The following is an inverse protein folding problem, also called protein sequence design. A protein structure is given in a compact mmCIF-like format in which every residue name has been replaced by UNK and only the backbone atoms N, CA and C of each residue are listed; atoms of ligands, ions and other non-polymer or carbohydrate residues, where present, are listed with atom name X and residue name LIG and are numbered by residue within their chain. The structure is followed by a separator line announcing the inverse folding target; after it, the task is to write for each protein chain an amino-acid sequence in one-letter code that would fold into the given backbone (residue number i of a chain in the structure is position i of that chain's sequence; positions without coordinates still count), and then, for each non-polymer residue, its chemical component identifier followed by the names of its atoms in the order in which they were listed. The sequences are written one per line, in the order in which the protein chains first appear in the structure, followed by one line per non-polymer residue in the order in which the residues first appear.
data_IF_385469186360
#
_entry.id   IF_385469186360
#
_cell.length_a   1.000
_cell.length_b   1.000
_cell.length_c   1.000
_cell.angle_alpha   90.00
_cell.angle_beta   90.00
_cell.angle_gamma   90.00
#
_symmetry.space_group_name_H-M   'P 1'
#
loop_
_entity.id
_entity.type
_entity.pdbx_description
1 polymer ?
#
# COMPACT_ATOMS: atom_id res chain seq x y z
N UNK A 1 -5.58 -19.95 2.59
CA UNK A 1 -6.12 -19.49 1.16
C UNK A 1 -5.38 -17.75 0.65
N UNK A 2 -6.24 -17.34 -0.15
CA UNK A 2 -5.67 -16.06 -0.60
C UNK A 2 -6.67 -15.35 -1.17
N UNK A 3 -6.98 -13.94 -0.69
CA UNK A 3 -8.02 -13.22 -0.86
C UNK A 3 -7.26 -11.88 -2.05
N UNK A 4 -7.49 -12.01 -3.45
CA UNK A 4 -6.28 -11.59 -4.30
C UNK A 4 -7.45 -10.13 -5.04
N UNK A 5 -6.93 -9.03 -5.14
CA UNK A 5 -7.92 -7.93 -5.93
C UNK A 5 -7.31 -7.11 -7.00
N UNK A 6 -7.65 -6.43 -7.39
CA UNK A 6 -7.27 -5.64 -8.34
C UNK A 6 -5.31 -4.71 -8.15
N UNK A 7 -5.13 -4.81 -6.65
CA UNK A 7 -3.58 -4.32 -6.22
C UNK A 7 -3.23 -5.72 -6.19
N UNK A 8 -3.29 -7.15 -6.06
CA UNK A 8 -2.83 -8.13 -6.73
C UNK A 8 -1.93 -8.37 -8.00
N UNK A 9 -2.36 -7.66 -8.96
CA UNK A 9 -1.93 -7.72 -10.23
C UNK A 9 -0.71 -6.94 -10.62
N UNK A 10 0.60 -7.72 -10.71
CA UNK A 10 1.76 -7.34 -11.39
C UNK A 10 2.17 -7.55 -12.25
N UNK A 11 2.13 -6.53 -12.82
CA UNK A 11 2.15 -5.99 -14.53
C UNK A 11 3.94 -5.93 -14.90
N UNK A 12 4.32 -7.00 -15.41
CA UNK A 12 5.67 -6.74 -15.86
C UNK A 12 5.73 -5.63 -17.38
N UNK A 13 6.97 -5.02 -17.32
CA UNK A 13 6.79 -3.84 -18.41
C UNK A 13 8.39 -3.48 -18.63
N UNK A 14 8.90 -3.62 -20.12
CA UNK A 14 10.11 -3.17 -19.76
C UNK A 14 10.85 -1.76 -19.09
N UNK A 15 9.87 -0.43 -18.51
CA UNK A 15 10.41 0.04 -18.00
C UNK A 15 10.37 -0.51 -16.67
N UNK A 16 9.70 -1.57 -15.91
CA UNK A 16 9.59 -2.23 -14.86
C UNK A 16 10.60 -3.10 -14.79
N UNK A 17 11.07 -4.00 -15.83
CA UNK A 17 12.30 -5.67 -15.85
C UNK A 17 13.43 -4.35 -16.75
N UNK A 18 13.61 -3.24 -16.60
CA UNK A 18 14.72 -3.02 -17.77
C UNK A 18 14.83 -3.19 -18.80
N UNK A 19 16.22 -2.86 -19.53
CA UNK A 19 16.33 -3.07 -20.91
C UNK A 19 16.55 -4.79 -21.20
N UNK A 20 15.15 -5.28 -21.56
CA UNK A 20 15.21 -6.43 -22.51
C UNK A 20 16.85 -6.84 -23.03
N UNK A 21 17.19 -6.21 -23.88
CA UNK A 21 18.45 -6.54 -24.28
C UNK A 21 19.75 -5.18 -23.78
N UNK A 22 20.65 -5.46 -23.63
CA UNK A 22 21.91 -4.73 -23.40
C UNK A 22 23.14 -4.60 -24.39
N UNK A 23 23.14 -4.33 -25.11
CA UNK A 23 24.24 -4.37 -26.37
C UNK A 23 25.45 -3.85 -25.89
N UNK A 24 26.49 -4.38 -24.92
CA UNK A 24 27.34 -3.67 -25.10
C UNK A 24 28.63 -3.95 -26.16
N UNK A 25 29.03 -2.52 -26.43
CA UNK A 25 29.78 -2.29 -27.42
C UNK A 25 31.08 -1.94 -27.07
N UNK A 26 32.59 -2.62 -27.31
CA UNK A 26 33.64 -2.44 -26.83
C UNK A 26 34.10 -1.11 -28.07
N UNK A 27 35.17 -0.54 -28.12
CA UNK A 27 35.58 0.59 -29.12
C UNK A 27 35.91 -0.48 -29.75
N UNK A 28 36.84 -1.58 -29.80
CA UNK A 28 37.05 -2.57 -30.39
C UNK A 28 37.28 -3.95 -29.65
N UNK A 29 36.47 -4.85 -30.83
CA UNK A 29 36.20 -6.14 -30.19
C UNK A 29 34.46 -6.45 -30.49
N UNK A 30 34.36 -7.78 -30.49
CA UNK A 30 32.89 -8.42 -31.05
C UNK A 30 32.09 -8.06 -29.88
N UNK A 31 31.02 -6.80 -30.59
CA UNK A 31 29.60 -7.04 -29.44
C UNK A 31 28.98 -7.93 -28.98
N UNK A 32 29.44 -8.44 -27.44
CA UNK A 32 28.57 -9.26 -26.42
C UNK A 32 27.36 -8.77 -26.77
N UNK A 33 26.50 -9.20 -27.28
CA UNK A 33 25.00 -8.90 -26.83
C UNK A 33 24.97 -10.06 -25.31
N UNK A 34 24.28 -9.21 -24.36
CA UNK A 34 23.80 -9.73 -23.16
C UNK A 34 22.56 -9.71 -23.28
N UNK A 35 22.01 -11.13 -23.85
CA UNK A 35 20.74 -11.33 -24.22
C UNK A 35 20.09 -12.58 -23.44
N UNK A 36 18.89 -12.34 -22.84
CA UNK A 36 17.50 -12.49 -21.74
C UNK A 36 17.42 -13.98 -22.35
N UNK A 37 17.99 -14.81 -23.80
CA UNK A 37 17.42 -16.20 -24.04
C UNK A 37 17.66 -16.90 -23.14
N UNK A 38 18.23 -17.63 -22.10
CA UNK A 38 18.51 -18.27 -21.77
C UNK A 38 17.13 -18.41 -20.75
N UNK A 39 16.03 -17.74 -20.00
CA UNK A 39 14.93 -17.63 -19.65
C UNK A 39 13.80 -17.85 -19.96
N UNK A 40 13.80 -17.79 -21.27
CA UNK A 40 12.13 -17.64 -21.75
C UNK A 40 12.21 -19.62 -22.03
N UNK A 41 13.14 -19.93 -21.95
CA UNK A 41 12.36 -21.99 -22.00
C UNK A 41 12.49 -22.04 -20.47
N UNK A 42 12.31 -21.46 -19.43
CA UNK A 42 11.79 -21.85 -18.25
C UNK A 42 10.45 -22.49 -18.14
N UNK A 43 10.53 -23.71 -17.81
CA UNK A 43 9.02 -24.27 -17.73
C UNK A 43 8.54 -23.44 -16.38
N UNK A 44 7.03 -23.47 -16.82
CA UNK A 44 5.78 -22.83 -15.49
C UNK A 44 6.03 -23.89 -13.90
N UNK A 45 6.33 -24.93 -14.19
CA UNK A 45 6.64 -25.36 -13.16
C UNK A 45 8.11 -24.92 -12.32
N UNK A 46 8.70 -24.99 -13.39
CA UNK A 46 9.94 -24.73 -12.62
C UNK A 46 9.91 -23.13 -11.82
N UNK A 47 9.70 -22.06 -12.80
CA UNK A 47 8.87 -21.20 -12.16
C UNK A 47 8.20 -20.98 -10.95
N UNK A 48 6.84 -21.80 -10.82
CA UNK A 48 6.25 -21.79 -9.81
C UNK A 48 6.38 -22.66 -8.80
N UNK A 49 7.93 -23.41 -8.63
CA UNK A 49 8.52 -24.08 -7.19
C UNK A 49 9.73 -22.69 -6.95
N UNK A 50 10.05 -21.89 -8.09
CA UNK A 50 11.02 -20.68 -7.55
C UNK A 50 10.62 -19.83 -6.78
N UNK A 51 9.25 -19.06 -7.46
CA UNK A 51 8.18 -18.31 -6.61
C UNK A 51 8.15 -18.71 -5.32
N UNK A 52 7.41 -20.22 -5.38
CA UNK A 52 6.75 -20.53 -3.89
C UNK A 52 8.35 -20.97 -2.71
N UNK A 53 9.16 -21.64 -3.09
CA UNK A 53 10.55 -21.37 -2.29
C UNK A 53 11.06 -20.12 -2.17
N UNK A 54 11.17 -19.06 -2.83
CA UNK A 54 11.28 -17.66 -2.37
C UNK A 54 10.60 -17.49 -0.91
N UNK A 55 9.08 -17.43 -1.58
CA UNK A 55 8.20 -17.45 -0.97
C UNK A 55 7.96 -17.87 0.67
N UNK A 56 8.40 -19.03 0.56
CA UNK A 56 8.66 -19.84 2.16
C UNK A 56 10.03 -19.60 2.87
N UNK A 57 11.04 -19.35 2.03
CA UNK A 57 12.38 -18.95 2.84
C UNK A 57 12.32 -17.68 3.04
N UNK A 58 11.56 -16.86 2.50
CA UNK A 58 11.43 -15.00 3.13
C UNK A 58 10.75 -14.69 3.90
N UNK A 59 9.25 -15.15 3.74
CA UNK A 59 7.84 -14.86 4.48
C UNK A 59 6.92 -15.61 5.20
N UNK A 60 7.76 -17.20 5.28
CA UNK A 60 6.75 -18.03 6.29
C UNK A 60 8.37 -18.73 6.69
N UNK A 61 8.81 -17.66 7.38
CA UNK A 61 10.26 -18.58 7.53
C UNK A 61 10.61 -17.40 9.45
N UNK A 62 10.21 -18.07 10.53
CA UNK A 62 10.50 -17.06 11.42
C UNK A 62 12.40 -16.75 11.76
N UNK A 63 12.59 -15.58 12.23
CA UNK A 63 14.15 -15.23 12.32
C UNK A 63 15.22 -16.46 13.05
N UNK A 64 15.92 -16.12 11.86
CA UNK A 64 16.25 -18.01 12.60
C UNK A 64 16.18 -18.92 12.31
N UNK A 65 15.15 -19.28 12.59
CA UNK A 65 14.55 -20.96 12.36
C UNK A 65 14.61 -21.32 10.64
N UNK A 66 14.56 -22.80 11.10
CA UNK A 66 14.48 -23.64 9.75
C UNK A 66 13.09 -23.24 8.89
N UNK A 67 13.32 -23.28 7.61
CA UNK A 67 11.77 -23.11 6.74
C UNK A 67 10.64 -24.22 7.05
N UNK A 68 9.74 -23.20 6.83
CA UNK A 68 8.25 -24.43 7.19
C UNK A 68 7.85 -25.26 6.13
N UNK A 69 9.11 -26.49 5.49
CA UNK A 69 9.02 -27.30 4.75
C UNK A 69 6.98 -28.08 4.73
N UNK A 70 6.18 -28.26 5.48
CA UNK A 70 4.77 -28.53 5.13
C UNK A 70 3.80 -27.50 4.94
N UNK A 71 4.81 -26.32 4.60
CA UNK A 71 3.65 -24.69 3.83
C UNK A 71 3.70 -24.99 2.46
N UNK A 72 4.74 -25.83 2.18
CA UNK A 72 5.09 -25.73 0.67
C UNK A 72 4.02 -25.71 -0.19
N UNK A 73 3.48 -27.31 -0.31
CA UNK A 73 2.33 -27.63 -0.99
C UNK A 73 1.50 -26.45 -1.18
N UNK A 74 0.87 -26.01 0.08
CA UNK A 74 -0.15 -24.82 0.70
C UNK A 74 0.25 -23.61 -0.48
N UNK A 75 1.46 -22.91 -0.43
CA UNK A 75 1.84 -21.60 -0.79
C UNK A 75 2.42 -21.94 -2.16
N UNK A 76 2.72 -23.47 -2.89
CA UNK A 76 2.68 -23.95 -4.22
C UNK A 76 1.23 -23.45 -4.77
N UNK A 77 -0.13 -23.98 -4.02
CA UNK A 77 -1.18 -23.99 -4.88
C UNK A 77 -1.37 -22.29 -4.98
N UNK A 78 -1.64 -21.78 -4.16
CA UNK A 78 -1.66 -20.23 -4.10
C UNK A 78 -0.90 -19.60 -5.67
N UNK A 79 0.87 -19.62 -4.76
CA UNK A 79 1.43 -19.23 -6.26
C UNK A 79 0.89 -19.42 -7.58
N UNK A 80 0.51 -20.85 -7.74
CA UNK A 80 0.33 -20.95 -9.04
C UNK A 80 -1.82 -20.16 -9.06
N UNK A 81 -2.23 -20.17 -8.61
CA UNK A 81 -3.32 -18.85 -8.95
C UNK A 81 -2.78 -17.54 -8.69
N UNK A 82 -2.35 -16.90 -8.21
CA UNK A 82 -1.67 -15.96 -8.57
C UNK A 82 -0.81 -15.79 -9.83
N UNK A 83 0.12 -16.74 -9.78
CA UNK A 83 0.41 -16.60 -11.57
C UNK A 83 -0.45 -16.31 -12.61
N UNK A 84 -1.28 -17.08 -12.56
CA UNK A 84 -2.14 -17.74 -13.37
C UNK A 84 -3.65 -16.17 -14.10
N UNK A 85 -3.75 -15.90 -12.46
CA UNK A 85 -4.85 -14.68 -12.48
C UNK A 85 -3.94 -13.01 -12.53
N UNK A 86 -3.42 -13.38 -11.55
CA UNK A 86 -2.33 -12.01 -11.45
C UNK A 86 -0.95 -11.87 -12.03
N UNK A 87 -0.78 -12.13 -13.01
CA UNK A 87 0.80 -11.75 -13.51
C UNK A 87 -0.19 -11.27 -15.25
N UNK A 88 0.76 -10.54 -15.41
CA UNK A 88 0.34 -10.00 -16.54
C UNK A 88 1.48 -9.04 -17.07
N UNK A 89 1.72 -9.44 -18.14
CA UNK A 89 3.06 -9.28 -19.16
C UNK A 89 2.84 -8.29 -20.33
N UNK A 90 2.98 -6.64 -20.48
CA UNK A 90 3.34 -6.10 -21.37
C UNK A 90 4.51 -5.49 -22.34
N UNK A 91 4.48 -5.30 -23.45
CA UNK A 91 5.67 -4.60 -24.13
C UNK A 91 6.95 -6.07 -24.24
N UNK A 92 6.47 -7.03 -24.57
CA UNK A 92 7.59 -7.65 -24.65
C UNK A 92 7.98 -8.99 -23.37
N UNK A 93 7.43 -8.41 -22.55
CA UNK A 93 7.82 -8.82 -21.12
C UNK A 93 7.38 -10.43 -20.92
N UNK A 94 8.03 -11.33 -20.52
CA UNK A 94 7.17 -12.69 -20.29
C UNK A 94 7.68 -13.22 -18.57
N UNK A 95 6.46 -14.22 -18.04
CA UNK A 95 6.41 -14.46 -17.11
C UNK A 95 8.50 -15.03 -16.20
N UNK A 96 8.72 -15.87 -16.97
CA UNK A 96 10.13 -16.05 -16.91
C UNK A 96 11.14 -15.02 -16.14
N UNK A 97 10.74 -13.81 -16.31
CA UNK A 97 11.35 -12.77 -16.06
C UNK A 97 10.95 -12.83 -14.45
N UNK A 98 10.46 -13.03 -13.73
CA UNK A 98 9.85 -13.48 -12.25
C UNK A 98 11.43 -14.30 -11.45
N UNK A 99 12.32 -14.38 -12.73
CA UNK A 99 13.05 -15.37 -12.05
C UNK A 99 14.45 -14.61 -11.48
N UNK A 100 14.12 -13.07 -12.02
CA UNK A 100 14.89 -12.20 -11.42
C UNK A 100 14.00 -11.64 -9.63
N UNK A 101 15.45 -11.68 -8.49
CA UNK A 101 15.20 -11.81 -7.69
C UNK A 101 14.24 -10.42 -7.18
N UNK A 102 14.39 -9.02 -7.37
CA UNK A 102 13.44 -7.90 -7.10
C UNK A 102 12.57 -8.46 -7.83
N UNK A 103 11.49 -8.81 -8.89
CA UNK A 103 10.78 -8.89 -9.37
C UNK A 103 9.54 -9.94 -8.73
N UNK A 104 10.70 -11.27 -8.51
CA UNK A 104 9.83 -12.14 -7.43
C UNK A 104 9.83 -11.68 -6.20
N UNK A 105 10.44 -10.96 -5.58
CA UNK A 105 10.06 -10.20 -4.37
C UNK A 105 9.11 -9.46 -4.16
N UNK A 106 8.78 -8.80 -5.06
CA UNK A 106 7.51 -8.02 -5.69
C UNK A 106 6.31 -9.30 -5.38
N UNK A 107 6.00 -10.34 -6.18
CA UNK A 107 5.09 -11.19 -6.61
C UNK A 107 4.91 -11.95 -4.81
N UNK A 108 6.03 -11.57 -4.40
CA UNK A 108 5.88 -12.77 -2.79
C UNK A 108 5.24 -11.62 -2.14
N UNK A 109 5.87 -10.23 -2.64
CA UNK A 109 4.65 -9.32 -1.61
C UNK A 109 3.12 -9.35 -1.98
N UNK A 110 3.11 -9.49 -3.16
CA UNK A 110 1.42 -9.58 -3.41
C UNK A 110 0.66 -10.88 -3.22
N UNK A 111 1.56 -11.85 -3.09
CA UNK A 111 0.91 -13.33 -2.59
C UNK A 111 0.72 -13.36 -1.12
N UNK A 112 1.75 -12.64 -0.11
CA UNK A 112 1.72 -12.33 1.01
C UNK A 112 0.77 -11.64 1.56
N UNK A 113 0.02 -10.40 0.89
CA UNK A 113 -0.67 -9.67 1.33
C UNK A 113 -2.12 -10.43 0.99
N UNK A 114 -2.47 -10.93 -0.16
CA UNK A 114 -3.26 -11.92 -0.21
C UNK A 114 -3.48 -12.58 0.39
N UNK A 115 -2.84 -13.96 1.07
CA UNK A 115 -3.20 -14.12 2.29
C UNK A 115 -3.19 -13.23 3.73
N UNK A 116 -2.76 -12.52 3.94
CA UNK A 116 -2.79 -12.15 5.04
C UNK A 116 -4.23 -11.49 5.19
N UNK A 117 -4.64 -11.17 3.81
CA UNK A 117 -6.43 -10.30 3.89
C UNK A 117 -7.13 -11.24 4.74
N UNK A 118 -7.06 -12.91 4.45
CA UNK A 118 -7.96 -13.75 4.89
C UNK A 118 -7.51 -14.29 6.27
N UNK A 119 -6.48 -13.78 6.77
CA UNK A 119 -6.19 -14.04 8.28
C UNK A 119 -6.54 -13.32 9.36
N UNK A 120 -7.53 -11.81 8.30
CA UNK A 120 -7.77 -10.40 9.58
C UNK A 120 -8.73 -11.31 9.99
N UNK A 121 -8.71 -10.99 11.55
CA UNK A 121 -9.68 -11.34 12.44
C UNK A 121 -9.23 -13.11 13.50
N UNK A 122 -8.66 -13.81 12.57
CA UNK A 122 -8.14 -15.06 13.17
C UNK A 122 -6.73 -14.71 13.94
N UNK A 123 -5.83 -14.36 12.74
CA UNK A 123 -4.56 -13.62 13.13
C UNK A 123 -4.22 -12.56 13.21
N UNK A 124 -4.48 -11.61 14.67
CA UNK A 124 -4.40 -10.23 14.36
C UNK A 124 -3.14 -9.39 13.86
N UNK A 125 -3.43 -8.61 12.90
CA UNK A 125 -1.41 -7.76 12.88
C UNK A 125 -1.52 -6.91 13.91
N UNK A 126 0.03 -6.98 14.54
CA UNK A 126 0.82 -6.39 15.94
C UNK A 126 1.08 -5.43 15.33
N UNK A 127 0.63 -4.30 15.68
CA UNK A 127 1.82 -2.92 15.23
C UNK A 127 2.71 -2.78 16.44
N UNK A 128 3.99 -2.49 15.94
CA UNK A 128 5.36 -2.19 16.47
C UNK A 128 5.59 -0.95 16.32
N UNK A 129 5.51 -0.22 17.82
CA UNK A 129 5.43 1.06 17.90
C UNK A 129 6.83 1.90 17.80
N UNK A 130 7.44 2.78 17.57
CA UNK A 130 8.19 3.38 18.10
C UNK A 130 8.26 3.78 19.26
N UNK A 131 9.55 3.03 19.93
CA UNK A 131 9.90 2.72 21.33
C UNK A 131 9.98 4.45 21.89
N UNK A 132 10.40 5.32 21.78
CA UNK A 132 11.07 6.92 22.14
C UNK A 132 9.46 7.65 22.25
N UNK A 133 8.89 7.55 20.21
CA UNK A 133 8.38 8.39 19.65
C UNK A 133 6.77 8.45 19.37
N UNK A 134 5.76 6.65 20.24
CA UNK A 134 4.86 6.43 20.12
C UNK A 134 3.36 7.27 19.38
N UNK A 135 3.90 8.45 19.29
CA UNK A 135 2.61 9.45 19.64
C UNK A 135 3.31 10.81 18.93
N UNK A 136 2.33 11.16 18.19
CA UNK A 136 2.38 12.51 17.31
C UNK A 136 1.22 13.58 17.94
N UNK A 137 1.82 14.78 17.25
CA UNK A 137 0.98 15.92 17.82
C UNK A 137 0.96 16.91 16.55
N UNK A 138 0.01 18.03 16.14
CA UNK A 138 0.25 18.78 15.50
C UNK A 138 0.98 20.12 15.99
N UNK A 139 0.71 20.33 17.67
CA UNK A 139 1.34 21.24 18.19
C UNK A 139 2.87 21.53 18.21
N UNK A 140 3.47 20.42 17.84
CA UNK A 140 4.77 20.55 17.41
C UNK A 140 5.39 20.98 15.88
N UNK A 141 4.37 21.27 15.38
CA UNK A 141 4.68 20.82 13.88
C UNK A 141 5.06 22.78 13.62
N UNK A 142 6.04 23.24 13.31
CA UNK A 142 6.65 24.37 13.16
C UNK A 142 7.99 24.33 11.94
N UNK A 143 7.81 25.34 11.19
CA UNK A 143 9.14 25.25 10.27
C UNK A 143 8.68 26.44 9.26
N UNK A 144 9.90 26.33 8.91
CA UNK A 144 10.33 28.20 8.07
C UNK A 144 10.12 27.05 6.36
N UNK A 145 9.26 27.88 5.18
CA UNK A 145 9.68 27.14 4.06
C UNK A 145 9.27 28.60 2.82
N UNK A 146 10.31 28.47 1.80
CA UNK A 146 10.46 29.52 0.83
C UNK A 146 9.18 29.08 -0.72
N UNK A 147 8.54 27.84 -0.22
CA UNK A 147 7.55 27.88 -1.11
C UNK A 147 6.10 28.64 -1.30
N UNK A 148 5.79 28.90 -2.29
CA UNK A 148 4.82 29.73 -2.80
C UNK A 148 3.33 29.09 -2.52
N UNK A 149 3.34 27.87 -3.30
CA UNK A 149 2.16 27.87 -3.61
C UNK A 149 2.12 26.55 -2.22
N UNK A 150 0.61 27.37 -1.89
CA UNK A 150 0.27 26.78 -0.57
C UNK A 150 -1.23 27.33 0.00
N UNK A 151 -1.78 26.33 0.75
CA UNK A 151 -3.45 27.06 1.05
C UNK A 151 -3.67 27.45 2.57
N UNK A 152 -4.25 28.55 2.76
CA UNK A 152 -4.62 28.92 3.99
C UNK A 152 -5.69 27.83 4.09
N UNK A 153 -5.25 28.11 5.76
CA UNK A 153 -6.45 26.75 6.35
C UNK A 153 -7.45 27.57 7.40
N UNK A 154 -8.37 27.17 7.13
CA UNK A 154 -9.66 26.94 8.44
C UNK A 154 -9.16 26.98 9.51
N UNK A 155 -8.90 28.28 10.46
CA UNK A 155 -8.33 27.64 11.79
C UNK A 155 -9.44 26.72 12.64
N UNK A 156 -10.63 26.70 11.92
CA UNK A 156 -11.69 25.89 12.78
C UNK A 156 -11.72 24.45 12.24
N UNK A 157 -10.77 24.40 11.27
CA UNK A 157 -10.55 22.75 10.73
C UNK A 157 -8.90 22.28 10.52
N UNK A 158 -8.72 23.42 10.97
CA UNK A 158 -7.05 22.47 11.05
C UNK A 158 -5.89 23.20 11.81
N UNK A 159 -5.41 22.51 12.95
CA UNK A 159 -4.45 23.48 13.67
C UNK A 159 -3.45 24.24 13.26
N UNK A 160 -2.69 24.02 11.61
CA UNK A 160 -1.62 24.26 11.00
C UNK A 160 -2.25 25.74 10.38
N UNK A 161 -1.59 26.89 10.43
CA UNK A 161 -2.32 27.70 9.29
C UNK A 161 -1.81 28.25 7.83
N UNK A 162 -1.07 27.29 7.71
CA UNK A 162 -0.92 26.90 5.77
C UNK A 162 -0.54 25.86 5.63
N UNK A 163 -1.42 25.12 4.48
CA UNK A 163 -0.59 24.02 4.14
C UNK A 163 0.40 23.99 2.56
N UNK A 164 1.15 23.34 2.86
CA UNK A 164 2.21 23.64 1.77
C UNK A 164 2.23 22.46 0.65
N UNK A 165 1.90 22.84 -0.51
CA UNK A 165 1.12 22.11 -2.12
C UNK A 165 2.19 21.78 -2.42
N UNK A 166 2.13 20.32 -3.24
CA UNK A 166 3.26 19.52 -3.79
C UNK A 166 2.31 19.45 -5.28
N UNK A 167 1.33 19.49 -5.76
CA UNK A 167 0.25 19.54 -6.49
C UNK A 167 -1.20 20.58 -6.34
N UNK A 168 -1.92 20.79 -7.48
CA UNK A 168 -2.99 21.80 -7.27
C UNK A 168 -3.80 20.38 -7.11
N UNK A 169 -4.02 19.34 -7.01
CA UNK A 169 -4.63 18.33 -6.35
C UNK A 169 -5.40 18.32 -4.72
N UNK A 170 -3.85 18.83 -3.95
CA UNK A 170 -3.79 19.13 -2.85
C UNK A 170 -4.68 20.12 -2.33
N UNK A 171 -4.51 21.11 -2.91
CA UNK A 171 -5.31 22.44 -2.32
C UNK A 171 -6.99 22.37 -3.03
N UNK A 172 -7.15 21.58 -3.93
CA UNK A 172 -8.63 20.87 -4.07
C UNK A 172 -9.24 20.05 -3.01
N UNK A 173 -8.21 19.46 -2.42
CA UNK A 173 -8.76 18.62 -1.05
C UNK A 173 -8.92 18.98 -0.43
N UNK A 174 -8.02 20.41 0.42
CA UNK A 174 -8.00 20.76 1.14
C UNK A 174 -9.56 21.51 1.02
N UNK A 175 -10.03 22.28 0.06
CA UNK A 175 -11.17 22.91 -0.53
C UNK A 175 -12.39 21.89 -0.05
N UNK A 176 -12.33 20.84 -0.13
CA UNK A 176 -13.43 19.39 -0.03
C UNK A 176 -13.49 19.31 1.36
N UNK A 177 -11.95 19.29 2.22
CA UNK A 177 -12.15 18.90 3.56
C UNK A 177 -12.56 20.01 4.06
N UNK A 178 -12.54 21.19 4.26
CA UNK A 178 -12.97 22.15 4.95
C UNK A 178 -14.38 21.96 4.75
N UNK A 179 -14.85 22.25 2.62
CA UNK A 179 -16.43 22.34 3.07
C UNK A 179 -17.52 21.26 3.68
N UNK A 180 -16.94 20.40 4.08
CA UNK A 180 -17.48 18.82 4.31
C UNK A 180 -18.08 19.22 5.77
N UNK A 181 -19.21 18.79 5.80
CA UNK A 181 -19.93 18.97 7.35
C UNK A 181 -19.49 17.95 8.05
N UNK A 182 -18.93 16.85 7.50
CA UNK A 182 -18.88 15.69 8.62
C UNK A 182 -17.22 16.04 8.92
N UNK A 183 -16.38 16.39 8.17
CA UNK A 183 -14.66 16.78 8.85
C UNK A 183 -14.71 17.70 9.84
N UNK A 184 -14.02 17.06 11.15
CA UNK A 184 -14.01 17.61 12.57
C UNK A 184 -12.63 18.48 12.21
N UNK A 185 -11.48 17.96 11.59
CA UNK A 185 -10.50 18.49 11.54
C UNK A 185 -9.66 17.62 10.42
N UNK A 186 -8.71 18.09 9.70
CA UNK A 186 -7.80 17.98 8.98
C UNK A 186 -6.15 18.20 8.95
N UNK A 187 -5.40 17.59 8.63
CA UNK A 187 -4.18 18.20 8.71
C UNK A 187 -3.16 17.17 7.41
N UNK A 188 -2.09 18.14 6.70
CA UNK A 188 -1.29 17.56 6.10
C UNK A 188 -0.28 16.87 6.38
N UNK A 189 -0.27 15.84 6.12
CA UNK A 189 1.45 15.03 6.88
C UNK A 189 2.88 15.69 6.18
N UNK A 190 3.00 16.81 6.74
CA UNK A 190 3.91 18.04 6.23
C UNK A 190 4.74 18.01 7.54
N UNK A 191 5.85 17.61 7.72
CA UNK A 191 6.90 17.78 8.83
C UNK A 191 5.99 17.30 9.85
N UNK A 192 4.90 16.33 9.81
CA UNK A 192 4.19 15.92 10.91
C UNK A 192 4.90 14.14 11.49
N UNK A 193 5.60 13.34 11.11
CA UNK A 193 6.14 12.14 10.93
C UNK A 193 5.12 11.28 10.93
N UNK A 194 4.27 10.78 10.50
CA UNK A 194 3.40 10.19 10.21
C UNK A 194 4.12 9.36 9.00
N UNK A 195 5.17 8.28 8.98
CA UNK A 195 5.48 8.01 8.51
C UNK A 195 5.02 6.13 8.78
N UNK A 196 5.37 5.67 7.50
CA UNK A 196 4.93 4.06 7.17
C UNK A 196 5.46 3.21 6.38
N UNK A 197 6.42 1.76 6.90
CA UNK A 197 7.46 1.68 6.46
C UNK A 197 6.44 0.11 5.86
N UNK A 198 7.51 0.44 4.28
CA UNK A 198 6.81 -1.01 3.52
C UNK A 198 8.24 -1.34 2.35
N UNK A 199 7.35 -2.59 2.20
CA UNK A 199 8.46 -3.47 1.23
C UNK A 199 8.21 -2.74 -0.14
N UNK A 200 9.59 -2.56 -1.26
CA UNK A 200 8.93 -2.16 -2.79
C UNK A 200 10.04 -3.05 -3.69
N UNK A 201 9.97 -4.55 -3.79
CA UNK A 201 10.74 -5.53 -4.10
C UNK A 201 11.46 -5.75 -3.01
N UNK A 202 12.88 -5.88 -2.97
CA UNK A 202 13.81 -6.23 -2.24
C UNK A 202 14.40 -5.03 -1.16
N UNK A 203 13.89 -3.69 -1.41
CA UNK A 203 14.10 -2.32 -0.88
C UNK A 203 12.99 -2.20 0.55
N UNK A 204 13.71 -1.78 1.49
CA UNK A 204 12.66 -1.05 2.27
C UNK A 204 12.72 0.27 2.29
N UNK A 205 11.30 0.80 1.98
CA UNK A 205 11.07 2.37 2.15
C UNK A 205 9.66 2.75 2.99
N UNK A 206 9.98 4.34 2.80
CA UNK A 206 9.12 4.88 4.02
C UNK A 206 8.24 5.68 3.22
N UNK A 207 6.89 5.22 3.54
CA UNK A 207 5.71 5.96 3.00
C UNK A 207 5.15 6.97 3.57
N UNK A 208 4.82 8.18 3.10
CA UNK A 208 4.28 9.10 3.87
C UNK A 208 3.10 9.65 3.60
N UNK A 209 1.78 9.08 3.77
CA UNK A 209 0.30 9.75 3.19
C UNK A 209 0.76 11.26 3.19
N UNK A 210 -0.48 11.47 2.56
CA UNK A 210 -0.77 12.97 1.98
C UNK A 210 -1.12 13.71 3.27
N UNK A 211 -3.16 13.44 3.91
CA UNK A 211 -3.51 14.03 4.69
C UNK A 211 -3.57 12.95 5.98
N UNK A 212 -4.11 13.60 7.17
CA UNK A 212 -4.91 12.57 8.12
C UNK A 212 -6.30 13.39 8.54
N UNK A 213 -7.44 13.23 8.21
CA UNK A 213 -8.71 13.74 8.34
C UNK A 213 -9.49 13.22 9.58
N UNK A 214 -9.98 13.75 10.29
CA UNK A 214 -11.07 13.49 11.18
C UNK A 214 -12.13 13.70 11.48
N UNK A 215 -13.22 12.47 10.81
CA UNK A 215 -14.36 12.20 9.98
C UNK A 215 -15.61 12.23 11.05
N UNK A 216 -16.44 12.90 11.31
CA UNK A 216 -17.70 12.72 12.41
C UNK A 216 -18.80 11.60 11.58
N UNK A 217 -18.07 10.37 11.86
CA UNK A 217 -19.56 8.99 11.87
C UNK A 217 -20.31 8.83 12.71
N UNK A 218 -20.52 9.67 13.25
CA UNK A 218 -21.50 9.59 14.47
C UNK A 218 -21.37 8.84 15.74
N UNK A 219 -20.19 8.41 15.79
CA UNK A 219 -19.64 7.66 16.97
C UNK A 219 -18.76 8.56 17.79
N UNK A 220 -18.67 8.50 19.02
CA UNK A 220 -18.02 9.49 20.46
C UNK A 220 -16.96 9.85 20.38
N UNK A 221 -15.95 8.23 19.42
CA UNK A 221 -14.97 9.01 19.01
C UNK A 221 -14.64 9.20 17.21
N UNK A 222 -14.06 9.96 16.83
CA UNK A 222 -14.47 10.22 15.97
C UNK A 222 -13.20 9.42 14.81
N UNK A 223 -12.96 9.07 13.27
CA UNK A 223 -12.94 8.33 12.73
C UNK A 223 -11.54 8.81 12.24
N UNK A 224 -10.70 8.65 12.20
CA UNK A 224 -9.28 9.01 11.67
C UNK A 224 -9.03 8.16 10.34
N UNK A 225 -9.19 9.04 8.74
CA UNK A 225 -9.34 8.69 7.80
C UNK A 225 -7.80 9.16 7.67
N UNK A 226 -7.09 8.32 6.75
CA UNK A 226 -5.78 8.35 6.14
C UNK A 226 -6.10 8.91 4.49
N UNK A 227 -5.64 9.77 3.81
CA UNK A 227 -5.71 10.27 2.62
C UNK A 227 -4.96 10.24 1.99
N UNK A 228 -4.61 9.69 0.37
CA UNK A 228 -3.40 9.64 -0.90
C UNK A 228 -4.24 10.64 -1.26
N UNK A 229 -3.25 11.26 -2.33
CA UNK A 229 -3.91 11.85 -3.17
C UNK A 229 -2.86 11.60 -4.66
N UNK A 230 -3.14 10.54 -5.64
CA UNK A 230 -2.32 9.91 -6.31
C UNK A 230 -3.13 10.12 -8.19
N UNK A 231 -2.31 11.15 -9.07
CA UNK A 231 -3.29 11.07 -10.29
C UNK A 231 -2.25 9.80 -11.21
N UNK A 232 -1.26 9.31 -11.28
CA UNK A 232 -0.94 8.46 -11.89
C UNK A 232 -0.25 7.20 -11.41
N UNK A 233 -0.91 6.01 -11.30
CA UNK A 233 -0.75 5.04 -10.67
C UNK A 233 0.52 3.46 -10.94
N UNK A 234 1.66 3.80 -10.26
CA UNK A 234 2.46 2.87 -10.64
C UNK A 234 2.58 1.64 -9.98
N UNK A 235 3.53 0.81 -9.58
CA UNK A 235 3.74 -0.64 -8.60
C UNK A 235 3.84 -0.14 -7.58
N UNK A 236 4.50 1.17 -7.40
CA UNK A 236 4.72 1.64 -5.95
C UNK A 236 3.44 2.39 -5.28
N UNK A 237 2.57 2.75 -6.10
CA UNK A 237 1.63 3.38 -5.53
C UNK A 237 0.51 2.12 -4.93
N UNK A 238 0.55 1.17 -5.36
CA UNK A 238 -0.23 -0.81 -5.17
C UNK A 238 0.21 -0.88 -4.20
N UNK A 239 1.68 -0.82 -3.43
CA UNK A 239 3.11 -1.68 -2.65
C UNK A 239 2.01 -0.10 -1.55
N UNK A 240 2.18 1.12 -1.63
CA UNK A 240 2.10 1.61 -0.84
C UNK A 240 0.75 1.82 -0.26
N UNK A 241 -0.44 1.41 -0.51
CA UNK A 241 -1.92 1.01 -1.12
C UNK A 241 -1.96 -0.13 0.13
N UNK A 242 -1.45 -1.27 -0.31
CA UNK A 242 -1.13 -2.46 0.33
C UNK A 242 -1.00 -2.59 1.35
N UNK A 243 0.44 -1.54 1.90
CA UNK A 243 1.05 -1.78 3.32
C UNK A 243 -0.23 -1.31 4.15
N UNK A 244 -1.15 -0.03 3.80
CA UNK A 244 -1.88 0.33 4.92
C UNK A 244 -3.07 -0.66 4.80
N UNK A 245 -3.92 -0.43 4.11
CA UNK A 245 -4.75 -1.40 4.01
C UNK A 245 -4.59 -3.27 4.20
N UNK A 246 -3.60 -3.62 4.28
CA UNK A 246 -3.31 -4.71 4.97
C UNK A 246 -2.84 -4.72 5.89
N UNK A 247 -2.00 -4.16 6.32
CA UNK A 247 -1.06 -3.84 7.60
C UNK A 247 -1.43 -2.64 8.79
N UNK A 248 -1.31 -1.49 7.83
CA UNK A 248 -0.98 -0.07 8.96
C UNK A 248 -2.75 -0.53 9.54
N UNK A 249 -3.52 -0.18 8.96
CA UNK A 249 -4.78 0.18 9.35
C UNK A 249 -5.08 -1.04 10.45
N UNK A 250 -5.03 -2.45 9.87
CA UNK A 250 -5.32 -3.40 10.74
C UNK A 250 -4.54 -3.49 11.88
N UNK A 251 -3.28 -3.16 11.99
CA UNK A 251 -2.21 -3.25 12.89
C UNK A 251 -3.09 -2.04 14.13
N UNK A 252 -3.24 -1.08 13.78
CA UNK A 252 -3.43 0.11 14.70
C UNK A 252 -4.75 0.07 14.75
N UNK A 253 -5.73 -0.58 14.22
CA UNK A 253 -6.49 -0.68 14.89
C UNK A 253 -6.97 -2.01 15.94
N UNK A 254 -6.57 -2.71 15.59
CA UNK A 254 -6.03 -4.20 16.69
C UNK A 254 -5.32 -3.34 17.83
N UNK A 255 -4.43 -2.37 18.31
CA UNK A 255 -4.16 -1.99 19.15
C UNK A 255 -5.03 -1.29 20.32
N UNK A 256 -5.67 -0.71 19.41
CA UNK A 256 -7.43 -0.05 20.56
C UNK A 256 -6.67 1.30 21.04
N UNK A 257 -5.62 1.64 21.14
CA UNK A 257 -4.87 2.62 21.68
C UNK A 257 -5.20 3.97 21.42
N UNK A 258 -5.03 4.17 19.44
CA UNK A 258 -4.94 4.92 18.90
C UNK A 258 -6.21 5.49 18.28
N UNK A 259 -7.27 4.72 18.49
CA UNK A 259 -8.52 5.42 18.30
C UNK A 259 -8.80 4.43 16.90
N UNK A 260 -9.67 4.89 16.03
CA UNK A 260 -10.14 3.78 14.29
C UNK A 260 -10.01 4.70 13.55
N UNK A 261 -8.85 4.37 12.53
CA UNK A 261 -8.20 4.00 11.32
C UNK A 261 -8.58 3.82 10.18
N UNK A 262 -8.75 4.18 9.48
CA UNK A 262 -9.42 3.98 8.00
C UNK A 262 -8.29 4.58 6.54
N UNK A 263 -8.38 4.36 5.65
CA UNK A 263 -7.47 4.51 4.19
C UNK A 263 -8.61 4.74 3.13
N UNK A 264 -7.48 6.15 2.41
CA UNK A 264 -8.63 6.21 1.30
C UNK A 264 -7.50 7.15 0.22
N UNK A 265 -7.83 6.20 -0.88
CA UNK A 265 -7.13 6.75 -2.03
C UNK A 265 -7.72 7.65 -3.18
N UNK A 266 -7.45 8.53 -3.63
CA UNK A 266 -8.10 9.44 -4.47
C UNK A 266 -7.19 9.61 -5.86
N UNK A 267 -7.81 9.25 -6.86
CA UNK A 267 -7.22 8.83 -8.11
C UNK A 267 -7.79 10.01 -8.97
N UNK A 268 -8.57 10.52 -9.25
CA UNK A 268 -9.09 11.75 -9.99
C UNK A 268 -9.72 12.76 -8.73
N UNK A 269 -9.24 13.82 -9.54
CA UNK A 269 -9.32 15.75 -9.48
C UNK A 269 -10.72 16.30 -9.48
N UNK A 270 -11.36 15.78 -10.64
CA UNK A 270 -12.63 16.10 -11.02
C UNK A 270 -14.08 15.56 -10.38
N UNK A 271 -13.42 14.06 -9.67
CA UNK A 271 -14.65 13.25 -8.60
C UNK A 271 -14.09 13.80 -7.52
N UNK A 272 -13.03 14.28 -7.09
CA UNK A 272 -12.57 13.99 -5.51
C UNK A 272 -13.75 14.34 -4.10
N UNK A 273 -14.34 15.76 -4.64
CA UNK A 273 -15.83 15.64 -4.01
C UNK A 273 -16.62 14.88 -3.47
N UNK A 274 -17.06 14.25 -4.89
CA UNK A 274 -17.55 13.05 -5.37
C UNK A 274 -17.43 11.62 -4.23
N UNK A 275 -16.31 11.36 -5.04
CA UNK A 275 -15.51 10.14 -4.04
C UNK A 275 -15.18 10.19 -2.55
N UNK A 276 -14.89 11.76 -2.06
CA UNK A 276 -14.66 11.99 -0.89
C UNK A 276 -16.51 11.73 -0.11
N UNK A 277 -16.97 12.38 -0.03
CA UNK A 277 -18.26 11.86 0.26
C UNK A 277 -18.68 10.69 0.07
N UNK A 278 -18.84 9.51 -1.24
CA UNK A 278 -19.00 8.42 -0.97
C UNK A 278 -18.01 7.82 -0.34
N UNK A 279 -16.58 7.75 -0.01
CA UNK A 279 -16.00 7.32 1.03
C UNK A 279 -16.59 7.29 2.46
N UNK A 280 -16.74 8.17 2.44
CA UNK A 280 -17.29 9.40 3.87
C UNK A 280 -18.38 7.99 4.37
N UNK A 281 -19.38 8.06 3.78
CA UNK A 281 -20.95 7.18 3.56
C UNK A 281 -20.44 5.98 3.60
N UNK A 282 -19.29 5.18 2.54
CA UNK A 282 -19.04 3.71 2.30
C UNK A 282 -18.81 3.26 3.82
N UNK A 283 -17.82 4.45 4.74
CA UNK A 283 -17.45 3.75 5.94
C UNK A 283 -18.26 3.64 7.04
N UNK A 284 -19.32 4.87 7.00
CA UNK A 284 -20.74 5.35 7.81
C UNK A 284 -21.86 4.17 7.49
N UNK A 285 -21.98 3.55 6.29
CA UNK A 285 -22.20 2.10 5.97
C UNK A 285 -21.90 1.29 6.39
N UNK A 286 -20.53 0.52 6.66
CA UNK A 286 -20.23 -0.07 6.93
C UNK A 286 -19.91 -0.28 8.82
N UNK A 287 -20.36 0.96 9.38
CA UNK A 287 -20.69 0.85 10.63
C UNK A 287 -21.94 0.44 11.18
N UNK A 288 -23.00 0.69 9.97
CA UNK A 288 -24.10 -0.12 10.27
C UNK A 288 -24.43 -1.86 10.09
N UNK A 289 -23.51 -2.01 9.11
CA UNK A 289 -23.83 -3.54 9.01
C UNK A 289 -23.07 -3.93 10.01
N UNK A 290 -21.82 -3.72 10.90
CA UNK A 290 -20.81 -4.61 11.52
C UNK A 290 -21.95 -4.41 12.88
N UNK A 291 -23.25 -3.41 13.16
CA UNK A 291 -23.86 -2.97 14.72
C UNK A 291 -25.30 -4.29 14.17
N UNK A 292 -25.57 -4.33 13.23
CA UNK A 292 -26.71 -5.42 12.58
C UNK A 292 -26.65 -6.60 12.90
N UNK A 293 -25.05 -6.76 12.23
CA UNK A 293 -24.57 -8.42 12.78
C UNK A 293 -24.38 -8.76 13.79
N UNK A 294 -23.67 -7.99 14.70
CA UNK A 294 -23.42 -7.74 16.11
C UNK A 294 -24.86 -7.92 16.79
N UNK A 295 -26.22 -7.35 16.55
CA UNK A 295 -27.22 -8.04 17.33
C UNK A 295 -28.15 -9.41 16.83
N UNK A 296 -27.22 -9.81 15.82
CA UNK A 296 -28.21 -11.23 15.51
C UNK A 296 -26.97 -12.46 16.04
N UNK A 297 -25.87 -11.74 16.29
CA UNK A 297 -25.15 -13.39 17.01
C UNK A 297 -25.08 -13.33 18.32
N UNK A 298 -26.43 -12.52 18.85
CA UNK A 298 -26.54 -11.86 20.34
C UNK A 298 -28.15 -12.82 20.83
N UNK A 299 -28.63 -13.40 20.03
CA UNK A 299 -30.16 -14.34 19.77
C UNK A 299 -30.01 -15.76 19.91
#
# INVERSE_FOLDING_TARGET
TAAFNDDSILELTPDLVGPSITRNAGIIGEGVDLNLEHLEDIRRSTLLFHVAKRLLYTKWRDPGDDPKLHLFGQLKRITRQWLDDFLVCKGGTYPAQLMYPEIKDMACERITAGITRTLVGQRPIKAVLDPYNPVGSTMYVNFNTSKKDRWETDSRRCHINWVILDSDWEAEFCRVAESHPKVKAYVKNHNLGLDVPYRYGSETRVYRPDFIVQVDDGREDPLNLIVEIKGYRREDAKEKKAAMETYWVPGVNNHGRFGRWAFAEFTDVFTMEVDFEARVEAEFNKMIESVTRGAESTK
#
